data_IF_396660515184
#
_entry.id   IF_396660515184
#
_cell.length_a   1.000
_cell.length_b   1.000
_cell.length_c   1.000
_cell.angle_alpha   90.00
_cell.angle_beta   90.00
_cell.angle_gamma   90.00
#
_symmetry.space_group_name_H-M   'P 1'
#
loop_
_entity.id
_entity.type
_entity.pdbx_description
1 polymer ?
#
# COMPACT_ATOMS: atom_id res chain seq x y z
N UNK A 1 -37.37 -26.86 65.72
CA UNK A 1 -36.51 -26.09 65.45
C UNK A 1 -35.11 -26.53 64.65
N UNK A 2 -35.34 -27.74 64.42
CA UNK A 2 -34.10 -28.29 63.43
C UNK A 2 -34.60 -28.05 62.06
N UNK A 3 -36.00 -27.86 61.12
CA UNK A 3 -35.69 -27.96 60.38
C UNK A 3 -35.65 -25.86 59.61
N UNK A 4 -35.08 -24.95 60.55
CA UNK A 4 -34.86 -24.00 60.27
C UNK A 4 -33.07 -23.72 60.51
N UNK A 5 -32.57 -24.43 61.07
CA UNK A 5 -31.32 -24.90 61.52
C UNK A 5 -30.70 -25.49 59.79
N UNK A 6 -31.11 -26.74 59.22
CA UNK A 6 -31.02 -26.99 58.10
C UNK A 6 -31.29 -26.07 56.74
N UNK A 7 -32.24 -25.46 56.79
CA UNK A 7 -32.36 -24.40 55.70
C UNK A 7 -31.14 -23.24 55.99
N UNK A 8 -30.92 -22.79 57.19
CA UNK A 8 -29.74 -21.54 57.67
C UNK A 8 -28.86 -22.39 57.07
N UNK A 9 -28.20 -23.94 56.82
CA UNK A 9 -27.03 -24.33 57.17
C UNK A 9 -26.97 -24.80 54.87
N UNK A 10 -28.39 -24.89 54.27
CA UNK A 10 -27.89 -25.04 52.89
C UNK A 10 -28.04 -23.67 52.10
N UNK A 11 -28.84 -22.64 53.39
CA UNK A 11 -28.63 -21.30 52.51
C UNK A 11 -26.92 -20.70 52.38
N UNK A 12 -26.08 -21.59 53.57
CA UNK A 12 -24.81 -20.67 53.96
C UNK A 12 -23.80 -21.54 52.26
N UNK A 13 -24.16 -22.68 52.69
CA UNK A 13 -23.51 -23.10 51.82
C UNK A 13 -23.73 -23.04 50.13
N UNK A 14 -24.94 -22.85 49.96
CA UNK A 14 -25.02 -21.82 48.49
C UNK A 14 -24.65 -20.45 48.54
N UNK A 15 -23.97 -19.62 49.58
CA UNK A 15 -23.74 -18.52 49.73
C UNK A 15 -22.20 -18.78 48.94
N UNK A 16 -21.94 -19.59 50.01
CA UNK A 16 -20.47 -20.01 49.70
C UNK A 16 -20.06 -20.37 48.16
N UNK A 17 -20.84 -21.16 47.69
CA UNK A 17 -20.87 -22.01 46.25
C UNK A 17 -20.72 -20.58 45.42
N UNK A 18 -21.95 -19.69 45.58
CA UNK A 18 -21.60 -18.32 44.87
C UNK A 18 -20.95 -17.85 45.14
N UNK A 19 -20.02 -17.37 46.22
CA UNK A 19 -18.76 -16.52 46.64
C UNK A 19 -17.73 -17.27 45.35
N UNK A 20 -17.21 -18.61 45.71
CA UNK A 20 -16.43 -19.64 45.18
C UNK A 20 -16.26 -19.13 43.28
N UNK A 21 -17.82 -19.24 42.75
CA UNK A 21 -18.24 -18.75 41.35
C UNK A 21 -17.79 -17.28 40.89
N UNK A 22 -18.32 -16.53 42.03
CA UNK A 22 -17.74 -14.83 41.35
C UNK A 22 -16.37 -15.21 41.34
N UNK A 23 -15.68 -15.71 42.02
CA UNK A 23 -14.39 -16.00 42.53
C UNK A 23 -13.82 -15.99 40.97
N UNK A 24 -14.06 -17.58 40.28
CA UNK A 24 -13.76 -17.83 39.36
C UNK A 24 -13.69 -16.88 38.22
N UNK A 25 -14.93 -16.46 37.75
CA UNK A 25 -15.64 -15.68 36.83
C UNK A 25 -14.76 -13.98 36.78
N UNK A 26 -14.60 -13.47 38.04
CA UNK A 26 -14.05 -12.64 38.15
C UNK A 26 -12.23 -12.49 37.66
N UNK A 27 -11.60 -13.61 38.18
CA UNK A 27 -10.38 -14.35 37.26
C UNK A 27 -10.39 -14.47 35.76
N UNK A 28 -11.14 -15.00 35.09
CA UNK A 28 -11.77 -15.73 33.86
C UNK A 28 -11.56 -13.81 32.79
N UNK A 29 -12.82 -13.17 33.86
CA UNK A 29 -12.74 -11.97 33.28
C UNK A 29 -11.29 -11.30 32.94
N UNK A 30 -10.51 -11.05 34.18
CA UNK A 30 -9.43 -10.22 34.05
C UNK A 30 -7.77 -11.08 32.88
N UNK A 31 -8.86 -12.65 32.50
CA UNK A 31 -7.48 -13.03 31.74
C UNK A 31 -8.19 -12.98 30.41
N UNK A 32 -9.28 -12.87 30.23
CA UNK A 32 -10.23 -12.31 28.88
C UNK A 32 -9.34 -10.19 28.80
N UNK A 33 -9.60 -9.86 29.76
CA UNK A 33 -9.53 -8.74 29.43
C UNK A 33 -7.28 -8.35 29.03
N UNK A 34 -6.87 -9.35 29.82
CA UNK A 34 -5.56 -8.86 29.34
C UNK A 34 -5.15 -9.56 27.60
N UNK A 35 -6.12 -10.82 27.40
CA UNK A 35 -6.14 -11.09 26.44
C UNK A 35 -6.44 -10.40 25.11
N UNK A 36 -7.17 -9.14 25.25
CA UNK A 36 -7.78 -8.51 24.48
C UNK A 36 -6.84 -7.52 24.24
N UNK A 37 -6.29 -6.55 25.00
CA UNK A 37 -5.21 -5.75 25.42
C UNK A 37 -4.53 -6.38 24.61
N UNK A 38 -3.61 -7.80 24.69
CA UNK A 38 -2.52 -8.11 23.99
C UNK A 38 -3.15 -7.88 22.33
N UNK A 39 -4.07 -8.45 22.30
CA UNK A 39 -5.04 -8.46 20.75
C UNK A 39 -4.90 -6.96 20.22
N UNK A 40 -5.06 -5.98 21.04
CA UNK A 40 -5.28 -4.80 20.35
C UNK A 40 -3.78 -4.18 20.02
N UNK A 41 -2.84 -4.08 21.19
CA UNK A 41 -0.83 -3.96 20.51
C UNK A 41 -1.04 -4.97 19.32
N UNK A 42 -1.21 -5.99 19.12
CA UNK A 42 -0.79 -6.61 17.72
C UNK A 42 -1.12 -5.96 16.74
N UNK A 43 -3.05 -5.80 17.20
CA UNK A 43 -3.06 -4.68 15.61
C UNK A 43 -2.77 -3.74 15.53
N UNK A 44 -2.82 -2.82 16.29
CA UNK A 44 -2.31 -1.32 16.57
C UNK A 44 -1.17 -1.59 16.20
N UNK A 45 0.12 -2.21 16.38
CA UNK A 45 1.76 -2.39 15.85
C UNK A 45 1.37 -3.05 14.67
N UNK A 46 0.20 -3.93 13.83
CA UNK A 46 0.27 -3.90 12.47
C UNK A 46 -0.38 -2.71 11.58
N UNK A 47 -1.17 -1.97 12.15
CA UNK A 47 -1.36 -0.90 11.44
C UNK A 47 -0.24 0.17 11.44
N UNK A 48 0.53 0.17 12.18
CA UNK A 48 2.15 1.00 12.31
C UNK A 48 2.67 0.91 10.92
N UNK A 49 3.08 -0.37 10.73
CA UNK A 49 4.29 -0.77 9.61
C UNK A 49 4.60 0.03 8.05
N UNK A 50 3.19 0.51 7.87
CA UNK A 50 2.75 1.08 6.56
C UNK A 50 1.79 2.16 6.61
N UNK A 51 2.14 3.52 6.20
CA UNK A 51 1.02 4.38 6.59
C UNK A 51 0.14 4.01 5.26
N UNK A 52 -1.51 4.41 5.30
CA UNK A 52 -2.12 4.59 4.99
C UNK A 52 -2.12 4.51 3.30
N UNK A 53 -2.14 3.95 2.00
CA UNK A 53 -1.84 4.38 0.96
C UNK A 53 -2.76 5.20 0.20
N UNK A 54 -3.79 6.21 1.20
CA UNK A 54 -4.74 6.81 0.62
C UNK A 54 -5.88 6.63 -0.56
N UNK A 55 -6.21 7.29 -0.66
CA UNK A 55 -7.25 7.52 -1.78
C UNK A 55 -7.00 7.45 -3.61
N UNK A 56 -7.60 7.04 -4.50
CA UNK A 56 -7.67 7.27 -5.43
C UNK A 56 -8.84 7.50 -6.57
N UNK A 57 -8.96 8.23 -7.06
CA UNK A 57 -9.91 8.77 -7.71
C UNK A 57 -9.95 8.87 -9.34
N UNK A 58 -8.77 7.57 -9.73
CA UNK A 58 -8.49 7.67 -11.07
C UNK A 58 -8.09 8.69 -12.22
N UNK A 59 -6.80 9.37 -11.64
CA UNK A 59 -5.94 10.45 -12.23
C UNK A 59 -4.60 9.69 -12.60
N UNK A 60 -4.39 9.11 -13.93
CA UNK A 60 -3.81 8.17 -14.60
C UNK A 60 -2.38 8.54 -14.19
N UNK A 61 -1.86 10.06 -14.12
CA UNK A 61 -0.28 10.30 -14.07
C UNK A 61 0.02 9.48 -12.38
N UNK A 62 -1.12 9.77 -11.28
CA UNK A 62 -0.76 9.28 -9.97
C UNK A 62 -1.10 7.46 -9.83
N UNK A 63 -1.67 7.16 -10.89
CA UNK A 63 -1.69 5.34 -10.79
C UNK A 63 -0.95 4.72 -10.25
N UNK A 64 0.62 4.67 -11.16
CA UNK A 64 1.93 4.03 -11.05
C UNK A 64 2.20 4.18 -9.42
N UNK A 65 2.45 5.03 -8.83
CA UNK A 65 2.67 5.63 -7.69
C UNK A 65 1.75 5.44 -6.33
N UNK A 66 0.56 5.64 -6.35
CA UNK A 66 -0.24 4.83 -5.68
C UNK A 66 -0.79 3.64 -5.68
N UNK A 67 -0.62 2.94 -6.98
CA UNK A 67 -0.71 1.47 -7.15
C UNK A 67 0.49 0.57 -6.41
N UNK A 68 1.63 1.29 -6.66
CA UNK A 68 3.08 0.53 -6.36
C UNK A 68 3.22 0.42 -4.45
N UNK A 69 2.18 1.55 -4.35
CA UNK A 69 1.79 1.53 -2.58
C UNK A 69 0.84 0.46 -2.01
N UNK A 70 -0.03 0.77 -2.75
CA UNK A 70 -1.27 0.26 -2.39
C UNK A 70 -1.05 -1.64 -2.26
N UNK A 71 -0.46 -1.81 -3.47
CA UNK A 71 0.25 -3.55 -3.76
C UNK A 71 0.92 -3.78 -2.34
N UNK A 72 2.39 -3.16 -1.91
CA UNK A 72 2.86 -3.47 -0.79
C UNK A 72 2.23 -2.95 0.77
N UNK A 73 1.17 -2.10 0.76
CA UNK A 73 0.23 -2.42 1.62
C UNK A 73 -0.67 -3.65 2.07
N UNK A 74 -1.34 -4.30 0.39
CA UNK A 74 -1.91 -5.24 1.11
C UNK A 74 -1.26 -6.42 1.63
N UNK A 75 0.02 -6.25 0.88
CA UNK A 75 1.37 -7.47 0.61
C UNK A 75 1.70 -7.54 2.62
N UNK A 76 1.67 -6.17 3.08
CA UNK A 76 2.05 -6.50 4.64
C UNK A 76 1.25 -6.86 5.34
N UNK A 77 0.03 -6.26 5.28
CA UNK A 77 -1.14 -6.53 5.99
C UNK A 77 -2.14 -8.02 5.45
N UNK A 78 -1.27 -8.77 4.83
CA UNK A 78 -1.69 -10.23 4.70
C UNK A 78 -2.01 -11.04 6.00
N UNK A 79 -1.79 -10.59 7.15
CA UNK A 79 -2.60 -10.99 8.06
C UNK A 79 -3.65 -11.10 8.70
N UNK A 80 -3.74 -9.66 7.86
CA UNK A 80 -5.29 -9.37 8.74
C UNK A 80 -6.17 -9.15 7.50
N UNK A 81 -5.83 -9.11 6.03
CA UNK A 81 -6.56 -9.40 4.59
C UNK A 81 -6.53 -11.07 4.64
N UNK A 82 -6.97 -11.75 5.33
CA UNK A 82 -6.74 -13.31 5.01
C UNK A 82 -7.44 -13.58 3.89
N UNK A 83 -8.73 -13.37 3.22
CA UNK A 83 -9.56 -13.70 2.21
C UNK A 83 -9.01 -12.66 1.08
N UNK A 84 -9.20 -13.73 -0.06
CA UNK A 84 -9.81 -12.77 -1.40
C UNK A 84 -10.52 -11.59 -1.21
N UNK A 85 -12.04 -11.83 -0.66
CA UNK A 85 -12.75 -10.94 0.04
C UNK A 85 -12.45 -9.90 0.41
N UNK A 86 -11.44 -9.91 1.68
CA UNK A 86 -10.70 -8.86 2.45
C UNK A 86 -10.13 -8.27 1.57
N UNK A 87 -8.89 -8.93 1.03
CA UNK A 87 -7.76 -8.06 -0.01
C UNK A 87 -8.72 -7.29 -1.12
N UNK A 88 -9.62 -7.70 -1.80
CA UNK A 88 -10.39 -6.94 -2.88
C UNK A 88 -11.51 -5.75 -1.92
N UNK A 89 -11.61 -5.65 -1.04
CA UNK A 89 -13.04 -4.90 -0.15
C UNK A 89 -11.56 -3.85 0.46
N UNK A 90 -10.24 -4.15 0.59
CA UNK A 90 -9.61 -3.08 1.18
C UNK A 90 -8.94 -2.20 -0.12
N UNK A 91 -8.61 -2.64 -1.19
CA UNK A 91 -8.42 -2.64 -2.47
C UNK A 91 -9.28 -1.30 -3.11
N UNK A 92 -10.55 -1.89 -3.57
CA UNK A 92 -11.54 -1.06 -4.25
C UNK A 92 -11.96 -0.18 -2.73
N UNK A 93 -12.36 0.01 -1.77
CA UNK A 93 -12.69 0.92 -0.43
C UNK A 93 -11.83 2.77 -0.66
N UNK A 94 -10.14 2.55 -1.34
CA UNK A 94 -9.44 3.01 -1.66
C UNK A 94 -9.64 3.99 -2.73
N UNK A 95 -10.42 3.15 -3.85
CA UNK A 95 -10.72 4.09 -5.30
C UNK A 95 -12.49 4.44 -5.47
N UNK A 96 -12.42 6.16 -5.39
CA UNK A 96 -13.01 6.96 -5.01
C UNK A 96 -13.23 7.76 -5.85
N UNK A 97 -14.15 8.88 -5.83
CA UNK A 97 -14.01 9.47 -7.28
C UNK A 97 -15.12 9.41 -8.32
N UNK A 98 -15.23 10.08 -9.57
CA UNK A 98 -16.35 9.67 -10.37
C UNK A 98 -15.70 8.72 -11.71
N UNK A 99 -14.10 8.04 -11.68
CA UNK A 99 -13.72 7.58 -12.35
C UNK A 99 -13.59 5.99 -11.62
N UNK A 100 -12.72 5.99 -10.69
CA UNK A 100 -12.23 4.66 -10.09
C UNK A 100 -13.15 4.08 -8.73
N UNK A 101 -13.91 4.94 -8.54
CA UNK A 101 -15.37 4.72 -7.35
C UNK A 101 -16.33 4.00 -8.49
N UNK A 102 -16.47 4.45 -9.67
CA UNK A 102 -17.57 3.72 -10.27
C UNK A 102 -16.88 2.07 -10.48
N UNK A 103 -15.62 2.42 -10.73
CA UNK A 103 -15.03 0.88 -11.30
C UNK A 103 -15.22 0.30 -10.01
N UNK A 104 -15.05 0.51 -8.69
CA UNK A 104 -15.07 -0.10 -7.56
C UNK A 104 -16.78 -0.45 -7.11
N UNK A 105 -17.20 0.51 -7.69
CA UNK A 105 -18.98 -0.24 -6.98
C UNK A 105 -19.35 -1.42 -7.89
N UNK A 106 -18.56 -1.29 -9.40
CA UNK A 106 -19.15 -2.38 -10.20
C UNK A 106 -18.75 -3.58 -9.80
N UNK A 107 -17.46 -3.44 -9.48
CA UNK A 107 -16.52 -4.78 -8.50
C UNK A 107 -17.54 -5.33 -7.62
N UNK A 108 -17.53 -4.29 -6.48
CA UNK A 108 -18.58 -4.91 -5.56
C UNK A 108 -19.85 -5.39 -5.80
N UNK A 109 -20.16 -4.72 -6.82
CA UNK A 109 -21.97 -5.61 -7.23
C UNK A 109 -21.71 -6.75 -7.78
N UNK A 110 -20.77 -6.39 -8.81
CA UNK A 110 -20.43 -8.31 -9.30
C UNK A 110 -20.34 -9.50 -8.34
N UNK A 111 -19.40 -8.98 -7.58
CA UNK A 111 -18.92 -10.00 -6.79
C UNK A 111 -20.38 -10.53 -5.72
N UNK A 112 -20.45 -9.47 -5.35
CA UNK A 112 -21.93 -9.63 -4.46
C UNK A 112 -22.86 -10.61 -5.17
N UNK A 113 -23.23 -10.12 -6.70
CA UNK A 113 -24.18 -10.48 -7.65
C UNK A 113 -24.06 -12.63 -7.60
N UNK A 114 -22.67 -12.61 -7.83
CA UNK A 114 -21.68 -13.66 -8.49
C UNK A 114 -21.62 -14.39 -7.63
N UNK A 115 -21.47 -13.84 -5.71
CA UNK A 115 -20.67 -15.05 -4.90
C UNK A 115 -19.58 -14.96 -4.47
N UNK A 116 -18.89 -14.70 -5.76
CA UNK A 116 -17.35 -15.01 -6.02
C UNK A 116 -16.74 -13.73 -6.12
N UNK A 117 -15.78 -13.67 -5.01
CA UNK A 117 -14.48 -12.67 -5.29
C UNK A 117 -13.40 -12.93 -5.88
N UNK A 118 -12.74 -12.43 -7.07
CA UNK A 118 -11.27 -12.67 -7.78
C UNK A 118 -10.34 -12.84 -6.69
N UNK A 119 -9.65 -14.01 -7.13
CA UNK A 119 -8.40 -13.80 -6.41
C UNK A 119 -7.50 -12.58 -6.38
N UNK A 120 -6.42 -12.63 -6.11
CA UNK A 120 -5.38 -11.59 -5.82
C UNK A 120 -4.60 -11.36 -7.46
N UNK A 121 -4.58 -12.08 -7.73
CA UNK A 121 -4.06 -12.22 -9.20
C UNK A 121 -5.08 -11.39 -10.52
N UNK A 122 -6.26 -11.97 -10.49
CA UNK A 122 -7.01 -11.55 -11.49
C UNK A 122 -7.70 -10.22 -10.52
N UNK A 123 -7.70 -9.80 -9.13
CA UNK A 123 -8.03 -8.57 -9.23
C UNK A 123 -6.86 -7.59 -9.67
N UNK A 124 -5.68 -7.91 -9.60
CA UNK A 124 -4.01 -6.99 -10.01
C UNK A 124 -4.57 -6.98 -11.29
N UNK A 125 -4.12 -7.83 -12.48
CA UNK A 125 -4.58 -8.11 -13.54
C UNK A 125 -5.94 -7.24 -14.16
N UNK A 126 -7.00 -7.36 -13.52
CA UNK A 126 -8.07 -6.20 -13.72
C UNK A 126 -7.72 -4.80 -13.68
N UNK A 127 -7.36 -4.30 -12.89
CA UNK A 127 -7.35 -2.60 -12.25
C UNK A 127 -5.94 -2.29 -13.60
N UNK A 128 -5.05 -3.55 -13.58
CA UNK A 128 -3.92 -2.97 -14.42
C UNK A 128 -4.30 -2.16 -15.49
N UNK A 129 -5.68 -3.58 -16.46
CA UNK A 129 -6.12 -3.24 -17.43
C UNK A 129 -6.71 -2.08 -17.63
N UNK A 130 -7.38 -1.53 -16.57
CA UNK A 130 -8.65 -0.37 -16.80
C UNK A 130 -7.26 1.02 -16.53
N UNK A 131 -6.41 0.79 -15.60
CA UNK A 131 -5.64 2.00 -15.24
C UNK A 131 -4.60 2.09 -15.56
N UNK A 132 -3.83 1.09 -15.41
CA UNK A 132 -2.56 0.95 -15.89
C UNK A 132 -2.23 1.75 -17.15
N UNK A 133 -1.48 2.69 -17.58
CA UNK A 133 -1.71 3.47 -18.63
C UNK A 133 -0.74 2.30 -19.74
N UNK A 134 -2.08 1.75 -20.75
CA UNK A 134 -1.54 0.99 -21.97
C UNK A 134 -0.05 1.43 -22.38
N UNK A 135 -0.14 2.86 -22.13
CA UNK A 135 0.80 3.88 -23.31
C UNK A 135 2.19 4.05 -22.34
N UNK A 136 1.89 3.32 -21.49
CA UNK A 136 3.26 3.85 -20.29
C UNK A 136 4.58 3.74 -20.41
N UNK A 137 5.20 2.76 -21.28
CA UNK A 137 6.59 2.39 -22.49
C UNK A 137 6.19 3.51 -22.98
N UNK A 138 5.83 3.78 -24.31
CA UNK A 138 6.30 4.39 -24.99
C UNK A 138 5.87 6.31 -25.08
N UNK A 139 4.98 6.31 -23.98
CA UNK A 139 5.22 7.29 -23.17
C UNK A 139 5.65 7.97 -22.42
N UNK A 140 6.60 7.40 -21.61
CA UNK A 140 7.90 7.57 -20.88
C UNK A 140 8.87 7.80 -22.07
N UNK A 141 8.68 6.48 -22.83
CA UNK A 141 9.93 6.80 -23.90
C UNK A 141 9.89 8.15 -24.77
N UNK A 142 8.33 8.95 -25.24
CA UNK A 142 8.19 9.93 -25.63
C UNK A 142 8.59 11.21 -24.83
N UNK A 143 8.00 11.04 -23.46
CA UNK A 143 8.60 11.89 -21.99
C UNK A 143 9.88 12.28 -22.45
N UNK A 144 10.43 11.33 -22.47
CA UNK A 144 11.89 11.76 -22.15
C UNK A 144 12.71 11.64 -23.67
N UNK A 145 12.36 11.68 -24.41
CA UNK A 145 12.76 12.38 -25.91
C UNK A 145 11.92 14.03 -26.11
N UNK A 146 11.21 14.09 -25.32
CA UNK A 146 10.95 15.67 -25.04
C UNK A 146 11.58 16.53 -24.13
N UNK A 147 12.33 15.62 -22.94
CA UNK A 147 12.49 16.43 -21.84
C UNK A 147 13.81 17.16 -22.27
N UNK A 148 14.01 18.58 -21.42
CA UNK A 148 15.05 19.25 -21.20
C UNK A 148 15.01 19.93 -19.73
N UNK A 149 16.01 20.19 -19.40
CA UNK A 149 16.32 20.58 -17.99
C UNK A 149 15.57 22.26 -17.65
N UNK A 150 15.82 23.08 -18.62
CA UNK A 150 15.10 23.80 -18.78
C UNK A 150 15.84 25.26 -17.51
N UNK A 151 15.16 25.51 -16.48
CA UNK A 151 15.94 26.00 -15.38
C UNK A 151 15.81 25.43 -14.36
N UNK A 152 15.19 24.10 -14.46
CA UNK A 152 14.88 23.23 -13.46
C UNK A 152 16.43 22.70 -12.45
N UNK A 153 16.56 22.84 -11.43
CA UNK A 153 17.91 22.50 -10.63
C UNK A 153 18.42 20.84 -11.59
N UNK A 154 19.70 20.33 -11.52
CA UNK A 154 19.49 19.20 -12.01
C UNK A 154 18.90 17.61 -11.00
N UNK A 155 19.07 18.16 -9.75
CA UNK A 155 18.75 17.03 -8.93
C UNK A 155 17.33 16.54 -9.43
N UNK A 156 16.66 17.27 -9.58
CA UNK A 156 15.03 17.40 -9.48
C UNK A 156 14.65 16.72 -11.43
N UNK A 157 15.48 17.47 -12.18
CA UNK A 157 15.33 16.56 -13.54
C UNK A 157 15.58 15.40 -13.45
N UNK A 158 17.25 15.12 -12.93
CA UNK A 158 17.77 14.11 -13.07
C UNK A 158 16.86 12.70 -12.35
N UNK A 159 16.54 13.05 -11.09
CA UNK A 159 15.38 12.61 -10.36
C UNK A 159 13.98 12.02 -11.22
N UNK A 160 13.95 12.98 -12.10
CA UNK A 160 12.23 12.54 -12.70
C UNK A 160 13.28 11.99 -13.79
N UNK A 161 13.74 11.81 -14.77
CA UNK A 161 14.86 11.55 -15.96
C UNK A 161 14.97 10.07 -15.46
N UNK A 162 15.33 9.57 -14.63
CA UNK A 162 15.33 8.19 -14.09
C UNK A 162 14.41 7.62 -13.79
N UNK A 163 13.47 8.19 -13.13
CA UNK A 163 12.26 7.35 -12.87
C UNK A 163 11.04 7.15 -14.68
N UNK A 164 11.57 7.91 -15.56
CA UNK A 164 10.72 7.69 -16.82
C UNK A 164 11.81 6.77 -17.35
N UNK A 165 13.02 6.86 -17.46
CA UNK A 165 13.70 5.72 -17.94
C UNK A 165 13.56 4.01 -17.53
N UNK A 166 12.86 3.83 -15.89
CA UNK A 166 12.76 2.90 -15.22
C UNK A 166 10.94 2.27 -16.23
N UNK A 167 10.11 3.51 -15.95
CA UNK A 167 8.86 2.97 -16.67
C UNK A 167 8.98 3.30 -17.71
N UNK A 168 10.08 3.37 -19.29
CA UNK A 168 9.73 3.22 -20.61
C UNK A 168 10.92 1.97 -20.57
N UNK A 169 11.78 1.17 -19.54
CA UNK A 169 12.69 0.33 -19.82
C UNK A 169 13.57 0.75 -20.91
N UNK A 170 13.65 1.41 -20.33
CA UNK A 170 14.97 2.37 -21.63
C UNK A 170 16.39 2.05 -20.88
N UNK A 171 17.22 1.39 -22.07
CA UNK A 171 18.58 1.02 -21.43
C UNK A 171 19.57 2.12 -21.11
N UNK A 172 20.28 1.54 -20.64
CA UNK A 172 21.67 2.65 -20.03
C UNK A 172 22.00 3.78 -21.11
N UNK A 173 22.59 2.90 -22.34
CA UNK A 173 22.56 3.39 -23.50
C UNK A 173 21.69 4.51 -24.23
N UNK A 174 20.82 3.91 -24.20
CA UNK A 174 20.16 4.94 -25.45
C UNK A 174 19.69 6.17 -24.32
N UNK A 175 19.36 5.72 -22.73
CA UNK A 175 18.88 6.70 -21.38
C UNK A 175 20.09 7.88 -21.66
N UNK A 176 21.50 7.16 -21.90
CA UNK A 176 22.65 7.65 -21.82
C UNK A 176 22.49 9.45 -23.10
N UNK A 177 22.33 9.10 -24.22
CA UNK A 177 22.07 9.71 -25.26
C UNK A 177 20.56 10.56 -25.04
N UNK A 178 19.85 10.41 -24.44
CA UNK A 178 18.67 11.22 -24.39
C UNK A 178 18.91 12.29 -23.00
N UNK A 179 19.68 11.87 -22.01
CA UNK A 179 20.23 12.58 -21.27
C UNK A 179 21.17 13.70 -21.18
N UNK A 180 22.32 13.28 -22.58
CA UNK A 180 22.95 14.44 -22.60
C UNK A 180 22.17 15.60 -23.73
N UNK A 181 21.39 15.21 -24.65
CA UNK A 181 20.22 16.16 -25.45
C UNK A 181 19.95 17.16 -23.98
N UNK A 182 19.10 16.39 -23.46
CA UNK A 182 18.00 16.81 -22.39
C UNK A 182 18.87 18.02 -21.43
N UNK A 183 19.95 17.54 -21.07
CA UNK A 183 20.45 18.64 -20.32
C UNK A 183 20.99 19.46 -20.62
N UNK A 184 21.55 20.79 -19.84
CA UNK A 184 22.02 22.15 -19.92
C UNK A 184 23.76 21.69 -20.57
N UNK A 185 23.72 22.59 -21.55
CA UNK A 185 25.31 22.21 -22.42
C UNK A 185 26.25 22.40 -21.51
N UNK A 186 25.97 23.84 -20.41
CA UNK A 186 27.48 24.40 -19.64
C UNK A 186 27.25 22.70 -18.49
N UNK A 187 26.96 21.93 -18.44
CA UNK A 187 26.63 20.85 -17.43
C UNK A 187 27.65 19.42 -18.14
N UNK A 188 27.13 19.10 -19.24
CA UNK A 188 27.88 18.50 -20.79
C UNK A 188 29.27 18.85 -20.60
N UNK A 189 29.88 20.37 -20.88
CA UNK A 189 30.92 20.63 -20.90
C UNK A 189 31.90 20.55 -19.41
N UNK A 190 31.09 20.62 -18.34
CA UNK A 190 31.67 20.62 -17.15
C UNK A 190 32.05 18.66 -16.73
N UNK A 191 31.22 18.09 -17.31
CA UNK A 191 31.16 16.65 -17.60
C UNK A 191 32.52 16.17 -18.22
N UNK A 192 32.39 16.75 -19.25
CA UNK A 192 33.75 16.43 -20.05
C UNK A 192 34.83 17.02 -19.72
N UNK A 193 34.97 18.33 -19.34
CA UNK A 193 36.29 18.43 -18.08
C UNK A 193 36.44 17.58 -17.27
N UNK A 194 35.56 17.11 -16.32
CA UNK A 194 35.84 15.70 -15.32
C UNK A 194 35.71 14.89 -15.64
N UNK A 195 36.27 14.64 -16.86
CA UNK A 195 36.53 12.73 -17.50
C UNK A 195 35.49 12.35 -17.86
N UNK A 196 34.28 12.74 -18.35
CA UNK A 196 33.21 11.54 -17.97
C UNK A 196 32.90 11.55 -19.64
N UNK A 197 32.93 10.00 -20.21
CA UNK A 197 32.90 10.23 -22.16
C UNK A 197 31.16 10.13 -22.20
N UNK A 198 30.90 9.72 -23.96
CA UNK A 198 29.86 9.67 -24.28
C UNK A 198 29.50 8.34 -23.77
N UNK A 199 28.05 8.26 -23.41
CA UNK A 199 27.44 6.97 -22.82
C UNK A 199 27.98 6.55 -21.28
N UNK A 200 28.73 7.63 -20.74
CA UNK A 200 29.34 7.50 -18.75
C UNK A 200 28.34 8.62 -18.41
N UNK A 201 27.40 9.15 -18.85
CA UNK A 201 26.98 10.65 -18.32
C UNK A 201 25.78 10.13 -16.82
N UNK A 202 25.18 9.06 -17.19
CA UNK A 202 24.54 8.41 -15.98
C UNK A 202 25.29 7.47 -14.94
N UNK A 203 25.98 8.26 -14.35
CA UNK A 203 27.56 8.59 -13.60
C UNK A 203 27.68 9.61 -13.37
N UNK A 204 27.41 10.68 -13.95
CA UNK A 204 27.19 11.71 -13.32
C UNK A 204 25.69 12.08 -12.07
N UNK A 205 26.37 11.66 -10.43
CA UNK A 205 25.38 12.03 -9.58
C UNK A 205 25.77 13.00 -9.17
N UNK A 206 24.72 13.42 -8.95
CA UNK A 206 24.39 14.80 -7.80
C UNK A 206 25.07 15.75 -7.70
N UNK A 207 26.67 15.89 -8.37
CA UNK A 207 27.10 17.29 -7.86
C UNK A 207 27.46 18.19 -9.11
N UNK A 208 26.39 18.82 -9.78
CA UNK A 208 26.43 19.90 -10.60
C UNK A 208 25.15 20.68 -10.66
#
# INVERSE_FOLDING_TARGET
>A
MEGIQDQLTDLRDTLDTLRDKNYHLNNELRDAQGTIATIEDVIQRRIEVMADPGQYAGDRAKFSEWWVKMKVWVTQNRTALLTPQDKCTAVWSHMTGPVAGRFAQAKFSLAIVMGVWPDTAEMIKDIDRFFAPQTDIEWAKAQMCMMHQGNSRYEEFYAKFESLKVQGQVTDETAGFLLENAVHPTIVKEALRRGYTQGNYLQMTVAF
#
